data_IF_579141610257
#
_entry.id   IF_579141610257
#
_cell.length_a   1.000
_cell.length_b   1.000
_cell.length_c   1.000
_cell.angle_alpha   90.00
_cell.angle_beta   90.00
_cell.angle_gamma   90.00
#
_symmetry.space_group_name_H-M   'P 1'
#
loop_
_entity.id
_entity.type
_entity.pdbx_description
1 polymer ?
#
# COMPACT_ATOMS: atom_id res chain seq x y z
N UNK A 1 36.48 4.22 -32.71
CA UNK A 1 35.91 4.96 -31.46
C UNK A 1 34.51 5.41 -31.17
N UNK A 2 33.56 5.24 -30.07
CA UNK A 2 32.27 5.32 -29.55
C UNK A 2 32.29 6.87 -29.92
N UNK A 3 31.34 6.98 -30.36
CA UNK A 3 31.12 9.01 -30.95
C UNK A 3 30.32 9.15 -29.80
N UNK A 4 30.88 10.09 -28.75
CA UNK A 4 30.70 10.22 -27.62
C UNK A 4 29.70 11.83 -27.46
N UNK A 5 28.46 11.90 -28.71
CA UNK A 5 27.89 12.92 -28.51
C UNK A 5 27.22 12.99 -27.50
N UNK A 6 27.09 14.15 -26.72
CA UNK A 6 26.39 14.46 -25.37
C UNK A 6 24.81 14.32 -26.15
N UNK A 7 23.54 13.57 -25.48
CA UNK A 7 22.45 13.75 -25.76
C UNK A 7 21.77 15.53 -25.93
N UNK A 8 21.25 15.55 -26.98
CA UNK A 8 20.50 16.59 -26.81
C UNK A 8 19.40 17.69 -25.54
N UNK A 9 19.48 18.38 -25.39
CA UNK A 9 18.38 18.99 -24.21
C UNK A 9 16.83 17.76 -24.20
N UNK A 10 16.33 18.27 -25.73
CA UNK A 10 15.42 17.21 -25.76
C UNK A 10 15.21 15.48 -25.93
N UNK A 11 16.58 15.20 -26.40
CA UNK A 11 16.74 13.40 -25.86
C UNK A 11 16.79 13.28 -24.95
N UNK A 12 17.53 13.72 -23.96
CA UNK A 12 17.57 13.71 -21.89
C UNK A 12 15.91 14.20 -21.53
N UNK A 13 15.42 15.20 -21.60
CA UNK A 13 14.08 15.29 -21.67
C UNK A 13 13.30 14.42 -21.93
N UNK A 14 13.48 13.50 -22.98
CA UNK A 14 12.24 12.19 -23.31
C UNK A 14 12.92 10.74 -22.61
N UNK A 15 13.91 10.98 -22.22
CA UNK A 15 14.77 9.64 -21.37
C UNK A 15 14.17 9.96 -20.20
N UNK A 16 14.21 11.20 -19.69
CA UNK A 16 13.82 11.05 -18.13
C UNK A 16 12.42 10.86 -18.03
N UNK A 17 11.60 11.07 -19.11
CA UNK A 17 10.32 11.08 -19.20
C UNK A 17 9.79 9.38 -19.11
N UNK A 18 10.13 8.78 -20.27
CA UNK A 18 10.60 7.74 -20.19
C UNK A 18 10.61 6.76 -19.11
N UNK A 19 12.19 7.06 -17.95
CA UNK A 19 12.20 6.46 -17.01
C UNK A 19 10.94 6.62 -16.04
N UNK A 20 10.41 7.74 -15.83
CA UNK A 20 9.77 8.26 -14.56
C UNK A 20 8.38 7.17 -15.19
N UNK A 21 7.87 7.08 -15.92
CA UNK A 21 6.76 6.01 -16.93
C UNK A 21 6.88 4.57 -16.03
N UNK A 22 8.40 4.26 -16.79
CA UNK A 22 8.67 2.82 -16.57
C UNK A 22 8.89 2.91 -14.59
N UNK A 23 8.96 3.75 -14.02
CA UNK A 23 9.32 3.56 -12.86
C UNK A 23 7.58 3.52 -12.10
N UNK A 24 6.70 4.38 -12.98
CA UNK A 24 5.52 4.64 -12.71
C UNK A 24 4.72 2.93 -12.67
N UNK A 25 4.92 2.28 -14.02
CA UNK A 25 4.36 1.46 -14.80
C UNK A 25 4.78 0.09 -13.56
N UNK A 26 5.83 -0.18 -13.18
CA UNK A 26 6.51 -1.26 -12.32
C UNK A 26 5.73 -1.37 -10.76
N UNK A 27 6.03 0.19 -10.15
CA UNK A 27 5.02 0.44 -8.80
C UNK A 27 3.76 -0.10 -9.20
N UNK A 28 2.74 0.31 -10.11
CA UNK A 28 1.20 0.20 -9.91
C UNK A 28 1.27 -1.30 -10.38
N UNK A 29 2.05 -2.31 -11.43
CA UNK A 29 2.12 -3.73 -11.52
C UNK A 29 2.54 -4.30 -10.32
N UNK A 30 3.19 -4.00 -9.20
CA UNK A 30 3.48 -4.69 -7.81
C UNK A 30 2.16 -4.34 -7.08
N UNK A 31 1.33 -3.12 -7.34
CA UNK A 31 0.17 -2.88 -6.32
C UNK A 31 -1.27 -3.98 -6.48
N UNK A 32 -1.14 -4.26 -8.10
CA UNK A 32 -1.89 -5.08 -8.88
C UNK A 32 -1.47 -6.23 -8.44
N UNK A 33 -0.19 -6.53 -8.36
CA UNK A 33 0.32 -8.50 -7.89
C UNK A 33 -0.48 -8.44 -6.21
N UNK A 34 -0.21 -7.67 -5.39
CA UNK A 34 -0.28 -7.78 -4.05
C UNK A 34 -2.17 -7.63 -3.69
N UNK A 35 -3.08 -7.16 -4.52
CA UNK A 35 -3.93 -6.94 -4.46
C UNK A 35 -5.32 -8.47 -5.21
N UNK A 36 -4.15 -9.01 -6.18
CA UNK A 36 -4.71 -10.06 -6.84
C UNK A 36 -3.83 -11.55 -5.97
N UNK A 37 -3.13 -11.48 -5.13
CA UNK A 37 -2.53 -12.42 -4.54
C UNK A 37 -3.70 -12.70 -3.78
N UNK A 38 -4.45 -14.41 -3.71
CA UNK A 38 -5.45 -14.91 -3.27
C UNK A 38 -5.22 -15.03 -1.62
N UNK A 39 -3.59 -15.00 -1.05
CA UNK A 39 -3.13 -15.49 0.22
C UNK A 39 -3.29 -14.37 1.34
N UNK A 40 -4.02 -13.16 0.93
CA UNK A 40 -4.11 -11.94 1.82
C UNK A 40 -5.33 -11.42 1.53
N UNK A 41 -6.66 -11.23 2.46
CA UNK A 41 -7.41 -10.33 1.96
C UNK A 41 -6.34 -9.02 2.97
N UNK A 42 -6.24 -8.17 2.00
CA UNK A 42 -5.75 -6.58 2.77
C UNK A 42 -6.79 -6.01 3.38
N UNK A 43 -5.75 -5.82 4.28
CA UNK A 43 -6.43 -5.12 5.46
C UNK A 43 -7.61 -3.40 4.44
N UNK A 44 -8.81 -3.20 5.23
CA UNK A 44 -9.23 -2.32 4.80
C UNK A 44 -8.27 -0.80 5.23
N UNK A 45 -8.21 0.33 4.50
CA UNK A 45 -7.19 1.27 5.26
C UNK A 45 -7.33 1.92 6.74
N UNK A 46 -8.30 1.48 7.41
CA UNK A 46 -8.42 1.98 8.81
C UNK A 46 -8.12 0.77 9.87
N UNK A 47 -7.80 -0.27 9.41
CA UNK A 47 -7.34 -1.49 10.29
C UNK A 47 -6.45 -1.10 10.63
N UNK A 48 -6.55 -1.35 12.06
CA UNK A 48 -5.23 -1.71 13.27
C UNK A 48 -5.79 -3.20 13.77
N UNK A 49 -4.49 -3.76 14.37
CA UNK A 49 -4.59 -4.72 15.57
C UNK A 49 -4.22 -3.89 17.29
N UNK A 50 -4.94 -4.42 17.78
CA UNK A 50 -5.41 -3.43 18.98
C UNK A 50 -5.42 -4.54 19.98
N UNK A 51 -4.27 -4.55 21.47
CA UNK A 51 -4.27 -5.69 22.22
C UNK A 51 -5.39 -4.88 23.58
N UNK A 52 -5.35 -6.10 24.21
CA UNK A 52 -6.35 -6.31 25.00
C UNK A 52 -5.98 -6.87 26.23
N UNK A 53 -6.18 -6.37 27.72
CA UNK A 53 -5.94 -7.50 29.11
C UNK A 53 -7.53 -8.30 29.48
N UNK A 54 -7.66 -9.13 28.90
CA UNK A 54 -8.89 -10.03 30.14
C UNK A 54 -8.39 -10.18 31.20
N UNK A 55 -8.75 -9.78 32.71
CA UNK A 55 -8.70 -9.99 33.92
C UNK A 55 -9.53 -10.88 34.21
N UNK A 56 -8.79 -12.19 34.54
CA UNK A 56 -10.18 -13.34 35.03
C UNK A 56 -9.58 -13.24 36.72
N UNK A 57 -10.04 -14.00 37.33
CA UNK A 57 -10.46 -13.56 39.08
C UNK A 57 -8.58 -14.08 39.68
N UNK A 58 -7.89 -15.44 38.67
CA UNK A 58 -6.98 -15.28 39.36
C UNK A 58 -5.41 -14.69 38.43
N UNK A 59 -5.73 -14.88 37.10
CA UNK A 59 -4.89 -14.06 35.95
C UNK A 59 -5.22 -13.62 35.36
N UNK A 60 -4.94 -12.40 34.54
CA UNK A 60 -5.23 -12.11 33.30
C UNK A 60 -4.25 -12.75 32.01
N UNK A 61 -4.77 -12.62 31.14
CA UNK A 61 -4.49 -12.60 29.77
C UNK A 61 -4.68 -12.20 28.08
N UNK A 62 -3.64 -12.08 27.50
CA UNK A 62 -3.85 -10.76 26.29
C UNK A 62 -4.25 -11.62 25.54
N UNK A 63 -5.11 -11.06 24.70
CA UNK A 63 -5.67 -11.14 23.29
C UNK A 63 -5.46 -9.99 22.47
N UNK A 64 -5.92 -10.18 21.23
CA UNK A 64 -5.64 -9.17 20.10
C UNK A 64 -6.92 -9.06 19.48
N UNK A 65 -7.64 -8.23 18.88
CA UNK A 65 -8.43 -7.50 17.89
C UNK A 65 -7.97 -6.93 16.81
N UNK A 66 -8.30 -6.92 15.31
CA UNK A 66 -8.13 -6.46 14.25
C UNK A 66 -9.80 -5.19 14.35
N UNK A 67 -9.09 -3.87 14.50
CA UNK A 67 -9.97 -3.13 14.39
C UNK A 67 -9.89 -2.51 13.63
N UNK A 68 -11.31 -1.75 13.30
CA UNK A 68 -11.62 -1.34 11.28
C UNK A 68 -12.41 -0.24 12.36
N UNK A 69 -11.74 1.62 11.11
CA UNK A 69 -13.23 2.89 11.88
C UNK A 69 -14.66 2.77 11.28
N UNK A 70 -14.85 1.61 10.70
CA UNK A 70 -16.22 1.57 10.59
C UNK A 70 -16.39 -0.12 10.70
N UNK A 71 -17.98 0.04 10.80
CA UNK A 71 -18.55 -1.40 10.67
C UNK A 71 -17.96 -2.10 9.65
N UNK A 72 -17.06 -3.51 9.32
CA UNK A 72 -16.89 -3.98 7.90
C UNK A 72 -17.02 -5.46 8.19
N UNK A 73 -16.66 -5.99 9.73
CA UNK A 73 -16.65 -7.60 10.24
C UNK A 73 -17.64 -8.32 10.00
N UNK A 74 -18.35 -8.97 9.21
CA UNK A 74 -19.52 -9.97 9.52
C UNK A 74 -19.60 -10.24 11.14
N UNK A 75 -20.77 -10.02 11.50
CA UNK A 75 -21.40 -11.23 12.50
C UNK A 75 -22.14 -12.32 12.39
N UNK A 76 -21.54 -13.65 13.18
CA UNK A 76 -22.45 -14.71 13.33
C UNK A 76 -23.90 -14.21 13.53
N UNK A 77 -24.66 -13.44 14.51
CA UNK A 77 -25.41 -13.45 15.16
C UNK A 77 -26.63 -12.95 14.67
N UNK A 78 -26.46 -11.80 14.24
CA UNK A 78 -27.85 -10.64 13.84
C UNK A 78 -27.36 -10.00 12.37
N UNK A 79 -26.96 -10.54 11.41
CA UNK A 79 -26.03 -10.52 9.96
C UNK A 79 -25.74 -8.85 10.42
N UNK A 80 -25.29 -7.87 11.22
CA UNK A 80 -24.29 -6.52 11.29
C UNK A 80 -23.08 -6.69 11.23
N UNK A 81 -22.48 -5.62 10.39
CA UNK A 81 -21.43 -6.15 10.76
C UNK A 81 -20.84 -5.30 11.90
N UNK A 82 -19.45 -5.82 12.45
CA UNK A 82 -18.91 -5.29 13.66
C UNK A 82 -17.58 -4.53 13.26
N UNK A 83 -16.97 -3.20 13.93
CA UNK A 83 -15.82 -2.56 13.92
C UNK A 83 -14.49 -3.62 14.83
N UNK A 84 -15.27 -4.83 14.85
CA UNK A 84 -13.98 -5.54 15.56
C UNK A 84 -14.04 -7.21 14.91
N UNK A 85 -13.05 -7.25 14.96
CA UNK A 85 -12.64 -9.23 14.65
C UNK A 85 -11.84 -9.98 15.62
N UNK A 86 -12.39 -10.53 16.40
CA UNK A 86 -11.37 -11.15 17.40
C UNK A 86 -10.27 -12.26 16.67
N UNK A 87 -9.20 -12.24 17.34
CA UNK A 87 -7.97 -12.64 16.72
C UNK A 87 -7.56 -13.23 17.64
N UNK A 88 -7.92 -13.54 18.74
CA UNK A 88 -7.03 -14.53 19.51
C UNK A 88 -6.16 -14.01 20.51
N UNK A 89 -5.07 -15.37 20.87
CA UNK A 89 -3.86 -14.76 21.23
C UNK A 89 -3.23 -14.70 20.35
N UNK A 90 -1.42 -14.08 20.98
CA UNK A 90 -0.37 -13.90 19.95
C UNK A 90 0.08 -15.00 19.22
N UNK A 91 0.10 -15.34 17.66
CA UNK A 91 0.61 -16.46 17.43
C UNK A 91 -0.09 -17.24 17.07
N UNK A 92 -1.35 -17.20 16.85
CA UNK A 92 -2.82 -18.15 16.42
C UNK A 92 -2.97 -17.79 14.95
N UNK A 93 -3.04 -18.19 13.91
CA UNK A 93 -3.31 -17.94 12.83
C UNK A 93 -3.72 -16.88 12.52
N UNK A 94 -5.62 -16.43 12.91
CA UNK A 94 -5.67 -15.47 12.32
C UNK A 94 -4.85 -13.74 13.39
N UNK A 95 -4.28 -14.11 13.98
CA UNK A 95 -3.25 -12.98 14.50
C UNK A 95 -2.01 -13.08 13.42
N UNK A 96 -2.05 -13.74 12.83
CA UNK A 96 -0.72 -14.04 12.13
C UNK A 96 -1.16 -13.53 11.08
N UNK A 97 -2.35 -13.87 10.71
CA UNK A 97 -2.96 -13.71 8.89
C UNK A 97 -3.46 -12.09 8.84
N UNK A 98 -3.71 -11.60 10.19
CA UNK A 98 -4.28 -10.24 10.39
C UNK A 98 -2.63 -9.24 10.50
N UNK A 99 -1.88 -10.09 10.54
CA UNK A 99 -0.35 -8.70 10.71
C UNK A 99 0.04 -9.05 9.36
N UNK A 100 -0.38 -9.86 8.48
CA UNK A 100 0.43 -9.78 6.96
C UNK A 100 -1.13 -9.29 6.46
N UNK A 101 -1.90 -9.48 6.74
CA UNK A 101 -3.19 -8.26 5.90
C UNK A 101 -2.47 -6.38 6.38
N UNK A 102 -2.13 -6.18 7.18
CA UNK A 102 -1.72 -5.21 7.93
C UNK A 102 -0.59 -4.79 7.30
N UNK A 103 0.78 -5.77 7.34
CA UNK A 103 1.50 -5.22 6.13
C UNK A 103 1.24 -4.87 4.66
N UNK A 104 0.63 -6.12 4.14
CA UNK A 104 0.61 -5.99 2.85
C UNK A 104 -0.19 -4.11 2.75
N UNK A 105 -1.00 -4.17 3.22
CA UNK A 105 -1.69 -2.71 3.30
C UNK A 105 -0.52 -1.43 3.71
N UNK A 106 0.56 -1.41 4.30
CA UNK A 106 1.45 -0.68 4.95
C UNK A 106 2.10 -0.33 3.04
N UNK A 107 2.69 -1.63 2.68
CA UNK A 107 3.08 -1.89 1.60
C UNK A 107 2.41 -0.87 0.70
N UNK A 108 1.30 -1.40 0.01
CA UNK A 108 0.89 -0.92 -0.98
C UNK A 108 0.41 0.68 -0.69
N UNK A 109 0.27 1.60 0.19
CA UNK A 109 0.56 2.48 0.88
C UNK A 109 1.51 3.34 0.71
N UNK A 110 2.38 2.85 1.12
CA UNK A 110 3.96 3.19 0.53
C UNK A 110 4.31 3.26 -1.04
N UNK A 111 3.63 2.46 -1.78
CA UNK A 111 3.93 2.45 -3.72
C UNK A 111 3.15 3.79 -3.53
N UNK A 112 1.99 3.32 -3.23
CA UNK A 112 0.61 4.88 -3.75
C UNK A 112 1.58 6.24 -3.23
N UNK A 113 2.13 6.61 -2.15
CA UNK A 113 3.19 7.61 -2.11
C UNK A 113 4.06 7.83 -2.95
N UNK A 114 4.74 6.69 -3.72
CA UNK A 114 5.83 6.65 -4.46
C UNK A 114 5.56 7.32 -5.77
N UNK A 115 4.19 6.61 -5.72
CA UNK A 115 3.47 7.02 -7.43
C UNK A 115 3.01 8.46 -7.63
N UNK A 116 2.56 8.85 -6.31
CA UNK A 116 2.45 10.24 -6.26
C UNK A 116 3.24 11.01 -6.40
N UNK A 117 4.53 11.04 -6.06
CA UNK A 117 5.46 11.96 -6.14
C UNK A 117 5.90 11.54 -7.54
N UNK A 118 5.98 10.24 -8.52
CA UNK A 118 6.54 10.02 -9.68
C UNK A 118 5.45 11.11 -10.62
N UNK A 119 4.29 11.01 -10.50
CA UNK A 119 3.65 11.52 -10.96
C UNK A 119 3.25 13.44 -10.64
N UNK A 120 3.90 13.92 -9.87
CA UNK A 120 4.53 14.98 -9.81
C UNK A 120 5.58 15.46 -10.93
N UNK A 121 6.75 14.82 -10.42
CA UNK A 121 7.63 14.53 -11.54
C UNK A 121 7.58 14.93 -13.02
N UNK A 122 6.34 13.95 -13.37
CA UNK A 122 5.72 13.83 -14.69
C UNK A 122 5.20 15.06 -15.40
N UNK A 123 4.34 15.73 -14.45
CA UNK A 123 3.85 17.03 -14.52
C UNK A 123 5.20 18.22 -14.37
N UNK A 124 5.76 18.02 -13.59
CA UNK A 124 7.16 19.27 -13.73
C UNK A 124 7.82 18.49 -15.14
N UNK A 125 8.52 17.72 -15.59
CA UNK A 125 9.03 17.16 -17.21
C UNK A 125 7.66 17.65 -18.01
N UNK A 126 6.61 17.52 -18.18
CA UNK A 126 5.76 18.02 -19.13
C UNK A 126 5.52 19.19 -19.56
N UNK A 127 5.84 19.75 -18.07
CA UNK A 127 5.76 21.39 -18.10
C UNK A 127 7.14 21.93 -19.06
N UNK A 128 8.32 21.03 -18.60
CA UNK A 128 9.62 21.72 -19.16
C UNK A 128 9.70 21.12 -20.83
N UNK A 129 8.78 20.50 -21.03
CA UNK A 129 8.67 20.17 -22.54
C UNK A 129 7.99 21.30 -23.32
N UNK A 130 7.21 21.88 -22.65
CA UNK A 130 6.22 22.93 -23.36
C UNK A 130 7.28 24.43 -23.46
N UNK A 131 8.27 24.54 -22.96
CA UNK A 131 9.61 25.63 -23.15
C UNK A 131 10.13 24.89 -25.06
N UNK A 132 10.35 23.82 -25.36
CA UNK A 132 10.84 23.25 -26.53
C UNK A 132 10.09 23.45 -27.83
N UNK A 133 8.60 23.59 -27.35
CA UNK A 133 7.93 23.53 -28.28
C UNK A 133 7.09 25.01 -28.69
N UNK A 134 7.96 25.76 -28.02
CA UNK A 134 7.41 27.59 -28.74
C UNK A 134 8.93 28.35 -29.60
N UNK A 135 9.53 27.34 -30.20
CA UNK A 135 10.40 27.66 -31.03
C UNK A 135 10.14 26.57 -32.43
#
# INVERSE_FOLDING_TARGET
MPNNSKPSPQEDLYARINCVVQAKEHLEKEIQAISASASGEVAASSCSIVRYLAKGRNSGYWYYKLQAGVAIFPTKTDGKSSRYKHLGKAGSQAYLDAVEQIFLKAKIEALDRSIKILNQGLKDLIEETSKYNKD
#
